data_IF_395060407999
#
_entry.id   IF_395060407999
#
_cell.length_a   1.000
_cell.length_b   1.000
_cell.length_c   1.000
_cell.angle_alpha   90.00
_cell.angle_beta   90.00
_cell.angle_gamma   90.00
#
_symmetry.space_group_name_H-M   'P 1'
#
loop_
_entity.id
_entity.type
_entity.pdbx_description
1 polymer ?
#
# COMPACT_ATOMS: atom_id res chain seq x y z
N UNK A 1 -1.46 -0.81 10.89
CA UNK A 1 -2.33 -0.66 9.98
C UNK A 1 -3.19 0.68 10.52
N UNK A 2 -3.17 1.67 9.21
CA UNK A 2 -4.38 2.59 9.19
C UNK A 2 -5.07 2.70 8.46
N UNK A 3 -6.12 2.89 8.15
CA UNK A 3 -7.28 2.89 7.27
C UNK A 3 -7.94 4.40 6.37
N UNK A 4 -8.03 4.51 5.17
CA UNK A 4 -8.37 5.84 4.67
C UNK A 4 -9.70 6.17 5.36
N UNK A 5 -9.64 7.87 5.89
CA UNK A 5 -11.11 8.06 6.06
C UNK A 5 -11.89 8.75 4.92
N UNK A 6 -10.99 10.24 4.57
CA UNK A 6 -11.51 10.86 3.46
C UNK A 6 -10.66 11.60 2.81
N UNK A 7 -10.67 12.25 1.92
CA UNK A 7 -9.42 13.19 0.80
C UNK A 7 -9.20 12.38 -0.55
N UNK A 8 -8.30 13.12 -1.39
CA UNK A 8 -7.94 12.68 -2.01
C UNK A 8 -6.02 12.65 -2.55
N UNK A 9 -5.51 11.89 -3.20
CA UNK A 9 -4.35 11.92 -3.07
C UNK A 9 -3.79 13.25 -3.65
N UNK A 10 -2.90 14.18 -2.81
CA UNK A 10 -2.58 15.16 -3.61
C UNK A 10 -0.88 14.67 -3.21
N UNK A 11 0.14 14.71 -3.89
CA UNK A 11 1.28 14.67 -3.64
C UNK A 11 2.41 15.93 -3.48
N UNK A 12 3.57 16.33 -2.77
CA UNK A 12 4.21 16.81 -3.02
C UNK A 12 5.39 16.26 -4.17
N UNK A 13 5.62 17.05 -5.25
CA UNK A 13 6.72 16.32 -6.32
C UNK A 13 8.25 16.80 -5.40
N UNK A 14 8.16 17.05 -5.11
CA UNK A 14 9.41 17.38 -4.21
C UNK A 14 10.66 15.84 -3.85
N UNK A 15 9.26 14.87 -2.92
CA UNK A 15 9.12 14.63 -2.46
C UNK A 15 8.53 12.86 -2.95
N UNK A 16 7.49 12.95 -3.64
CA UNK A 16 6.70 11.81 -4.17
C UNK A 16 6.78 11.91 -5.72
N UNK A 17 7.00 11.06 -6.49
CA UNK A 17 6.96 11.38 -7.95
C UNK A 17 5.76 10.53 -8.50
N UNK A 18 4.94 9.65 -7.72
CA UNK A 18 3.82 9.46 -8.01
C UNK A 18 3.30 8.70 -6.57
N UNK A 19 1.91 9.05 -6.51
CA UNK A 19 1.37 7.79 -5.60
C UNK A 19 0.22 7.59 -5.96
N UNK A 20 -0.46 6.28 -5.77
CA UNK A 20 -1.74 6.05 -6.38
C UNK A 20 -2.25 4.56 -5.22
N UNK A 21 -3.91 4.32 -5.58
CA UNK A 21 -4.13 3.61 -4.81
C UNK A 21 -4.29 1.95 -5.80
N UNK A 22 -3.05 0.93 -5.28
CA UNK A 22 -3.10 -0.09 -5.73
C UNK A 22 -4.36 -1.26 -4.67
N UNK A 23 -4.72 -2.02 -6.06
CA UNK A 23 -5.49 -3.05 -5.33
C UNK A 23 -4.69 -4.12 -4.79
N UNK A 24 -5.39 -4.98 -3.61
CA UNK A 24 -4.41 -5.93 -2.65
C UNK A 24 -3.68 -7.04 -3.72
N UNK A 25 -4.38 -7.32 -4.43
CA UNK A 25 -3.70 -8.97 -5.53
C UNK A 25 -3.35 -8.07 -7.17
N UNK A 26 -3.13 -6.75 -7.17
CA UNK A 26 -2.63 -5.94 -8.49
C UNK A 26 -1.50 -5.52 -8.04
N UNK A 27 -0.94 -5.74 -7.41
CA UNK A 27 0.38 -4.58 -6.92
C UNK A 27 1.66 -4.36 -7.62
N UNK A 28 2.55 -3.17 -7.97
CA UNK A 28 3.51 -2.89 -8.44
C UNK A 28 4.40 -3.72 -8.03
N UNK A 29 5.54 -3.18 -8.88
CA UNK A 29 7.02 -3.94 -8.36
C UNK A 29 6.98 -3.94 -6.77
N UNK A 30 7.40 -4.36 -5.68
CA UNK A 30 7.92 -3.77 -4.32
C UNK A 30 8.84 -4.07 -3.43
N UNK A 31 9.49 -3.72 -2.78
CA UNK A 31 10.46 -3.54 -2.33
C UNK A 31 11.01 -5.26 -1.69
N UNK A 32 12.56 -5.73 -1.73
CA UNK A 32 13.11 -6.38 -1.58
C UNK A 32 12.40 -7.12 -0.31
N UNK A 33 12.44 -8.67 -0.17
CA UNK A 33 11.86 -9.52 1.37
C UNK A 33 12.84 -8.57 2.19
N UNK A 34 12.56 -8.69 3.60
CA UNK A 34 13.24 -8.48 4.63
C UNK A 34 13.25 -7.10 5.20
N UNK A 35 13.04 -5.98 4.36
CA UNK A 35 12.54 -4.64 5.00
C UNK A 35 10.98 -4.28 5.51
N UNK A 36 10.97 -3.56 6.08
CA UNK A 36 10.27 -3.55 7.14
C UNK A 36 9.02 -2.85 6.05
N UNK A 37 9.44 -2.16 5.24
CA UNK A 37 8.34 -1.75 3.93
C UNK A 37 7.44 -2.66 3.37
N UNK A 38 8.17 -3.77 2.85
CA UNK A 38 7.68 -4.92 2.27
C UNK A 38 7.11 -5.97 3.06
N UNK A 39 7.08 -5.86 4.60
CA UNK A 39 6.16 -6.88 5.59
C UNK A 39 5.29 -6.13 6.06
N UNK A 40 5.02 -4.63 6.33
CA UNK A 40 3.73 -3.96 6.21
C UNK A 40 3.02 -4.09 5.33
N UNK A 41 3.37 -4.53 3.68
CA UNK A 41 2.61 -4.26 2.65
C UNK A 41 1.62 -6.09 2.85
N UNK A 42 2.77 -6.53 2.66
CA UNK A 42 2.08 -8.35 3.13
C UNK A 42 0.89 -8.43 4.06
N UNK A 43 1.30 -7.91 5.22
CA UNK A 43 0.70 -7.74 6.60
C UNK A 43 -0.80 -7.15 5.80
N UNK A 44 -0.54 -6.17 5.29
CA UNK A 44 -2.16 -5.29 4.63
C UNK A 44 -2.83 -6.11 3.73
N UNK A 45 -2.08 -6.93 2.23
CA UNK A 45 -2.75 -7.82 1.56
C UNK A 45 -3.40 -9.27 2.53
N UNK A 46 -2.87 -9.48 3.23
CA UNK A 46 -3.15 -10.75 4.03
C UNK A 46 -4.61 -10.26 4.89
N UNK A 47 -4.52 -9.58 5.78
CA UNK A 47 -5.58 -9.07 6.10
C UNK A 47 -7.11 -8.81 5.30
N UNK A 48 -6.32 -8.13 3.95
CA UNK A 48 -7.67 -7.47 2.83
C UNK A 48 -8.33 -8.58 2.66
N UNK A 49 -7.31 -9.93 1.90
CA UNK A 49 -7.76 -11.43 1.93
C UNK A 49 -8.84 -12.11 2.99
N UNK A 50 -8.58 -11.96 4.01
CA UNK A 50 -8.95 -12.42 5.13
C UNK A 50 -10.38 -11.98 5.38
N UNK A 51 -10.79 -10.44 5.09
CA UNK A 51 -11.76 -9.67 5.17
C UNK A 51 -12.80 -10.17 4.05
N UNK A 52 -12.52 -10.34 2.77
CA UNK A 52 -13.01 -11.01 1.11
C UNK A 52 -13.26 -12.66 1.43
N UNK A 53 -12.62 -13.43 1.79
CA UNK A 53 -13.58 -14.32 2.69
C UNK A 53 -15.13 -14.78 3.23
#
# INVERSE_FOLDING_TARGET
MADYDSGEIVIDQKELLEANWYRYDDLPLLPPPGTVARRLIEDTVAMCRAEYE
#
